data_IF_403413469918
#
_entry.id   IF_403413469918
#
_cell.length_a   1.000
_cell.length_b   1.000
_cell.length_c   1.000
_cell.angle_alpha   90.00
_cell.angle_beta   90.00
_cell.angle_gamma   90.00
#
_symmetry.space_group_name_H-M   'P 1'
#
loop_
_entity.id
_entity.type
_entity.pdbx_description
1 polymer ?
#
# COMPACT_ATOMS: atom_id res chain seq x y z
N UNK A 1 -48.87 31.72 46.02
CA UNK A 1 -47.53 31.35 45.72
C UNK A 1 -47.47 29.88 46.37
N UNK A 2 -48.63 29.31 47.13
CA UNK A 2 -48.68 27.63 47.26
C UNK A 2 -48.39 26.87 45.68
N UNK A 3 -49.38 27.09 45.06
CA UNK A 3 -49.43 26.14 43.71
C UNK A 3 -48.12 26.49 42.63
N UNK A 4 -47.33 27.99 42.71
CA UNK A 4 -46.36 28.20 42.35
C UNK A 4 -44.91 27.14 42.89
N UNK A 5 -44.91 26.21 44.13
CA UNK A 5 -43.86 25.55 44.73
C UNK A 5 -44.32 24.34 44.58
N UNK A 6 -45.92 23.90 44.34
CA UNK A 6 -45.80 22.36 43.90
C UNK A 6 -45.01 22.63 42.76
N UNK A 7 -45.54 23.25 41.51
CA UNK A 7 -44.72 22.76 39.90
C UNK A 7 -43.65 22.90 40.22
N UNK A 8 -42.69 23.87 40.78
CA UNK A 8 -41.16 23.42 41.06
C UNK A 8 -40.77 22.30 41.24
N UNK A 9 -41.80 21.79 42.59
CA UNK A 9 -41.05 20.50 43.15
C UNK A 9 -41.10 19.28 42.60
N UNK A 10 -42.55 19.15 41.46
CA UNK A 10 -42.35 18.15 40.66
C UNK A 10 -41.83 18.52 39.33
N UNK A 11 -41.31 19.29 38.90
CA UNK A 11 -40.07 19.31 38.18
C UNK A 11 -39.05 19.11 38.18
N UNK A 12 -38.21 19.63 39.32
CA UNK A 12 -37.52 19.41 40.09
C UNK A 12 -36.99 17.43 40.43
N UNK A 13 -38.00 17.12 41.14
CA UNK A 13 -38.06 15.83 41.27
C UNK A 13 -38.43 14.52 39.64
N UNK A 14 -39.08 15.73 38.56
CA UNK A 14 -38.91 15.18 37.56
C UNK A 14 -37.67 14.53 36.90
N UNK A 15 -36.53 15.85 37.08
CA UNK A 15 -35.26 16.16 36.42
C UNK A 15 -34.05 15.32 36.98
N UNK A 16 -34.87 15.09 38.49
CA UNK A 16 -33.73 14.37 39.32
C UNK A 16 -33.47 12.59 38.95
N UNK A 17 -35.45 12.42 39.20
CA UNK A 17 -35.14 10.99 38.42
C UNK A 17 -34.98 10.65 36.88
N UNK A 18 -35.17 11.61 36.17
CA UNK A 18 -34.51 11.25 34.69
C UNK A 18 -32.97 11.26 34.53
N UNK A 19 -32.50 12.32 35.81
CA UNK A 19 -31.02 12.22 36.12
C UNK A 19 -30.59 11.03 36.57
N UNK A 20 -31.05 10.39 37.66
CA UNK A 20 -31.05 9.31 38.61
C UNK A 20 -31.27 7.69 37.33
N UNK A 21 -32.16 7.79 36.46
CA UNK A 21 -32.82 6.85 36.00
C UNK A 21 -31.40 7.34 34.24
N UNK A 22 -30.78 8.50 34.17
CA UNK A 22 -30.02 8.53 32.76
C UNK A 22 -28.95 8.25 32.95
N UNK A 23 -28.43 7.77 34.57
CA UNK A 23 -27.02 7.03 34.83
C UNK A 23 -26.97 5.76 33.93
N UNK A 24 -27.74 5.56 32.65
CA UNK A 24 -27.21 4.70 31.28
C UNK A 24 -25.96 5.50 31.06
N UNK A 25 -24.77 5.49 31.43
CA UNK A 25 -24.17 5.14 30.72
C UNK A 25 -23.82 4.43 29.70
N UNK A 26 -23.82 5.06 28.51
CA UNK A 26 -24.18 4.92 27.12
C UNK A 26 -23.21 4.01 26.92
N UNK A 27 -23.43 2.40 26.48
CA UNK A 27 -23.10 1.70 25.88
C UNK A 27 -21.53 2.03 25.74
N UNK A 28 -20.10 1.87 25.53
CA UNK A 28 -19.41 2.03 25.33
C UNK A 28 -19.40 1.65 23.66
N UNK A 29 -19.16 2.84 22.66
CA UNK A 29 -19.68 2.70 21.46
C UNK A 29 -18.48 1.21 20.77
N UNK A 30 -19.51 0.56 20.14
CA UNK A 30 -18.26 -0.59 19.12
C UNK A 30 -17.11 -0.43 18.91
N UNK A 31 -16.08 -0.67 19.44
CA UNK A 31 -14.75 -1.12 18.94
C UNK A 31 -14.65 -0.99 17.45
N UNK A 32 -14.16 0.05 16.98
CA UNK A 32 -13.85 0.52 15.62
C UNK A 32 -12.73 0.03 14.77
N UNK A 33 -12.73 -0.86 13.79
CA UNK A 33 -11.71 -1.36 12.78
C UNK A 33 -10.37 -0.34 13.10
N UNK A 34 -9.54 -0.50 13.12
CA UNK A 34 -8.14 0.69 12.81
C UNK A 34 -7.76 -0.31 11.92
N UNK A 35 -7.04 0.39 10.98
CA UNK A 35 -6.03 0.33 9.92
C UNK A 35 -4.89 -0.11 10.32
N UNK A 36 -4.35 -0.63 10.08
CA UNK A 36 -2.86 -1.02 10.05
C UNK A 36 -1.67 -0.22 9.75
N UNK A 37 -1.42 0.49 10.20
CA UNK A 37 0.42 1.23 9.12
C UNK A 37 0.72 0.19 8.29
N UNK A 38 0.93 1.00 7.53
CA UNK A 38 2.15 0.62 6.19
C UNK A 38 3.21 0.63 6.65
N UNK A 39 3.71 1.81 7.30
CA UNK A 39 4.69 2.55 7.41
C UNK A 39 5.22 2.36 9.06
N UNK A 40 5.16 1.67 9.49
CA UNK A 40 5.36 1.20 11.22
C UNK A 40 5.19 -0.88 11.45
N UNK A 41 5.99 -0.96 12.34
CA UNK A 41 6.05 -2.19 12.73
C UNK A 41 6.84 -3.21 12.12
N UNK A 42 7.31 -4.51 12.68
CA UNK A 42 7.66 -5.54 11.86
C UNK A 42 6.59 -6.64 11.10
N UNK A 43 7.09 -7.09 10.03
CA UNK A 43 5.85 -7.78 9.10
C UNK A 43 5.84 -8.58 10.52
N UNK A 44 5.17 -9.60 10.49
CA UNK A 44 5.09 -11.42 10.96
C UNK A 44 3.69 -11.92 10.59
N UNK A 45 3.61 -11.63 9.36
CA UNK A 45 2.70 -12.71 8.09
C UNK A 45 2.86 -11.93 6.89
N UNK A 46 2.89 -12.48 5.92
CA UNK A 46 2.44 -12.11 4.61
C UNK A 46 2.08 -13.26 3.81
N UNK A 47 1.21 -12.73 3.07
CA UNK A 47 -0.21 -13.46 1.98
C UNK A 47 0.87 -13.24 0.20
N UNK A 48 1.01 -14.68 -0.11
CA UNK A 48 1.81 -14.08 -1.68
C UNK A 48 0.50 -15.13 -2.46
N UNK A 49 0.11 -14.95 -3.41
CA UNK A 49 -0.58 -16.29 -4.33
C UNK A 49 0.93 -16.32 -5.25
N UNK A 50 0.61 -17.98 -5.25
CA UNK A 50 1.49 -18.96 -6.35
C UNK A 50 0.32 -19.49 -8.05
N UNK A 51 0.64 -19.27 -8.75
CA UNK A 51 0.36 -19.82 -9.64
C UNK A 51 1.44 -20.00 -10.86
N UNK A 52 1.58 -21.92 -10.83
CA UNK A 52 2.40 -22.27 -11.49
C UNK A 52 3.05 -21.64 -13.28
N UNK A 53 1.86 -21.31 -13.37
CA UNK A 53 1.96 -20.68 -15.41
C UNK A 53 2.53 -19.68 -15.49
N UNK A 54 2.98 -18.96 -13.87
CA UNK A 54 3.04 -16.93 -14.09
C UNK A 54 4.36 -17.67 -13.35
N UNK A 55 5.02 -18.88 -12.79
CA UNK A 55 6.03 -18.75 -12.36
C UNK A 55 7.36 -18.12 -12.48
N UNK A 56 7.54 -17.77 -13.67
CA UNK A 56 8.62 -17.15 -14.46
C UNK A 56 8.39 -15.62 -14.32
N UNK A 57 7.22 -15.34 -13.96
CA UNK A 57 7.23 -13.82 -13.89
C UNK A 57 7.52 -13.41 -12.52
N UNK A 58 7.12 -14.11 -11.22
CA UNK A 58 7.37 -13.80 -9.78
C UNK A 58 8.54 -14.60 -8.85
N UNK A 59 8.93 -15.43 -9.81
CA UNK A 59 10.00 -16.18 -9.24
C UNK A 59 11.35 -15.40 -8.55
N UNK A 60 11.76 -14.27 -9.50
CA UNK A 60 12.55 -13.80 -8.81
C UNK A 60 12.36 -13.45 -7.80
N UNK A 61 11.26 -12.06 -7.98
CA UNK A 61 10.67 -11.62 -6.87
C UNK A 61 10.42 -12.13 -5.50
N UNK A 62 10.19 -13.36 -5.79
CA UNK A 62 9.60 -14.15 -4.39
C UNK A 62 10.86 -14.87 -3.84
N UNK A 63 12.12 -14.86 -4.14
CA UNK A 63 13.37 -15.37 -3.35
C UNK A 63 13.79 -14.29 -3.22
N UNK A 64 13.71 -12.63 -3.44
CA UNK A 64 14.36 -12.23 -3.37
C UNK A 64 13.60 -11.94 -1.77
N UNK A 65 12.29 -11.70 -2.18
CA UNK A 65 11.70 -11.37 -0.98
C UNK A 65 11.65 -12.65 0.12
N UNK A 66 11.80 -13.27 0.24
CA UNK A 66 12.22 -15.05 0.71
C UNK A 66 13.37 -14.50 1.50
N UNK A 67 14.34 -13.69 1.22
CA UNK A 67 15.68 -13.79 1.54
C UNK A 67 15.75 -12.62 2.14
N UNK A 68 14.75 -11.25 2.13
CA UNK A 68 14.85 -10.33 2.76
C UNK A 68 14.28 -10.66 4.05
N UNK A 69 13.08 -11.46 4.34
CA UNK A 69 12.78 -11.57 5.65
C UNK A 69 12.80 -11.86 6.58
N UNK A 70 12.64 -12.04 7.71
CA UNK A 70 13.41 -12.48 9.27
C UNK A 70 12.45 -14.08 9.54
N UNK A 71 13.43 -14.87 9.83
CA UNK A 71 12.49 -16.32 10.25
C UNK A 71 11.67 -16.65 10.93
N UNK A 72 11.16 -15.42 11.89
CA UNK A 72 10.10 -15.14 12.35
C UNK A 72 8.78 -14.82 12.03
N UNK A 73 9.30 -14.39 10.17
CA UNK A 73 7.97 -14.13 9.66
C UNK A 73 7.29 -15.32 9.09
N UNK A 74 5.90 -15.06 9.58
CA UNK A 74 5.26 -16.34 8.32
C UNK A 74 4.71 -15.75 7.07
N UNK A 75 4.92 -16.62 6.04
CA UNK A 75 4.32 -16.63 4.60
C UNK A 75 3.41 -17.32 4.24
N UNK A 76 2.07 -17.15 4.19
CA UNK A 76 1.46 -18.04 3.81
C UNK A 76 0.98 -17.57 2.50
N UNK A 77 1.09 -18.92 1.59
CA UNK A 77 1.03 -19.45 0.18
C UNK A 77 -0.20 -19.59 -0.45
N UNK A 78 -0.89 -18.55 -0.89
CA UNK A 78 -2.31 -18.87 -1.36
C UNK A 78 -2.35 -19.71 -3.09
N UNK A 79 -2.89 -21.14 -2.98
CA UNK A 79 -2.39 -21.95 -4.00
C UNK A 79 -3.65 -22.54 -4.78
N UNK A 80 -3.97 -22.45 -5.95
CA UNK A 80 -5.19 -23.50 -6.12
C UNK A 80 -4.85 -24.72 -5.87
N UNK A 81 -3.98 -25.83 -5.98
CA UNK A 81 -3.98 -27.13 -5.63
C UNK A 81 -3.03 -27.30 -4.56
N UNK A 82 -2.99 -28.50 -3.98
CA UNK A 82 -2.12 -28.40 -2.68
C UNK A 82 -0.56 -29.00 -3.27
N UNK A 83 -0.42 -29.61 -4.19
CA UNK A 83 0.43 -29.72 -5.17
C UNK A 83 1.37 -28.45 -6.04
N UNK A 84 0.61 -27.64 -5.67
CA UNK A 84 0.99 -26.43 -6.25
C UNK A 84 2.12 -25.41 -5.54
N UNK A 85 1.64 -25.69 -4.14
CA UNK A 85 2.52 -25.14 -2.92
C UNK A 85 4.08 -26.30 -2.51
N UNK A 86 3.58 -27.69 -3.29
CA UNK A 86 5.55 -28.20 -3.05
C UNK A 86 5.74 -27.33 -4.21
N UNK A 87 5.40 -27.33 -5.22
CA UNK A 87 5.98 -26.65 -6.52
C UNK A 87 6.87 -25.05 -6.33
N UNK A 88 5.99 -24.36 -5.32
CA UNK A 88 6.41 -23.08 -4.78
C UNK A 88 7.57 -23.09 -4.10
N UNK A 89 7.76 -24.25 -2.45
CA UNK A 89 8.60 -24.67 -1.92
C UNK A 89 9.93 -24.95 -2.81
N UNK A 90 9.29 -26.21 -3.66
CA UNK A 90 11.16 -26.68 -4.01
C UNK A 90 11.51 -25.43 -5.12
N UNK A 91 11.15 -24.33 -5.26
CA UNK A 91 11.64 -23.32 -6.57
C UNK A 91 11.85 -22.02 -5.99
N UNK A 92 11.01 -22.04 -4.62
CA UNK A 92 11.87 -20.38 -4.09
C UNK A 92 12.61 -20.98 -2.43
N UNK A 93 11.93 -22.16 -2.03
CA UNK A 93 12.63 -22.39 -0.19
C UNK A 93 13.72 -22.56 -0.55
N UNK A 94 14.85 -22.78 -1.43
CA UNK A 94 15.81 -23.11 -1.26
C UNK A 94 16.96 -22.27 -1.02
N UNK A 95 18.05 -22.04 0.26
CA UNK A 95 18.81 -21.15 0.71
C UNK A 95 18.46 -20.42 2.17
N UNK A 96 19.23 -20.27 2.91
CA UNK A 96 19.19 -19.60 4.38
C UNK A 96 18.43 -20.10 5.27
N UNK A 97 18.35 -19.59 6.88
CA UNK A 97 17.04 -19.82 8.01
C UNK A 97 15.70 -18.96 7.16
N UNK A 98 14.76 -20.43 6.18
CA UNK A 98 13.80 -19.68 6.52
C UNK A 98 12.42 -19.13 6.76
N UNK A 99 12.15 -17.81 6.26
CA UNK A 99 10.71 -17.65 7.19
C UNK A 99 10.12 -18.75 7.08
N UNK A 100 8.88 -19.18 7.84
CA UNK A 100 7.73 -20.34 7.59
C UNK A 100 7.09 -19.90 6.54
N UNK A 101 7.00 -21.38 5.46
CA UNK A 101 6.36 -20.86 4.84
C UNK A 101 4.63 -21.74 5.17
N UNK A 102 3.51 -21.20 5.32
CA UNK A 102 1.74 -22.36 4.98
C UNK A 102 1.42 -22.32 3.49
N UNK A 103 0.50 -23.68 3.61
CA UNK A 103 0.15 -23.34 2.47
C UNK A 103 -1.73 -22.52 2.53
N UNK A 104 -1.87 -22.24 1.92
CA UNK A 104 -3.72 -21.41 2.04
C UNK A 104 -4.50 -22.59 0.55
N UNK A 105 -4.49 -23.47 0.69
CA UNK A 105 -5.47 -24.32 -0.80
C UNK A 105 -6.92 -23.33 -0.81
N UNK A 106 -7.07 -22.57 -1.90
CA UNK A 106 -8.16 -22.24 -2.43
C UNK A 106 -8.69 -23.25 -2.96
N UNK A 107 -8.78 -24.07 -3.89
CA UNK A 107 -9.19 -24.67 -4.47
C UNK A 107 -9.75 -24.31 -5.81
N UNK A 108 -9.06 -23.24 -6.21
CA UNK A 108 -9.65 -22.67 -7.37
C UNK A 108 -8.80 -21.42 -7.97
N UNK A 109 -8.95 -21.98 -9.36
CA UNK A 109 -7.44 -21.01 -9.72
C UNK A 109 -7.57 -19.47 -9.39
N UNK A 110 -6.57 -19.04 -9.28
CA UNK A 110 -6.65 -17.68 -8.74
C UNK A 110 -5.16 -17.10 -9.33
N UNK A 111 -4.82 -15.34 -9.08
CA UNK A 111 -4.22 -14.38 -10.30
C UNK A 111 -3.35 -14.26 -9.04
N UNK A 112 -1.76 -14.13 -9.61
CA UNK A 112 -0.82 -13.65 -8.82
C UNK A 112 -0.81 -12.45 -7.93
N UNK A 113 -2.09 -11.80 -7.93
CA UNK A 113 -1.91 -10.00 -7.19
C UNK A 113 -2.25 -10.76 -5.63
N UNK A 114 -1.85 -10.90 -4.56
CA UNK A 114 -2.44 -10.89 -3.21
C UNK A 114 -2.86 -9.85 -2.74
N UNK A 115 -2.45 -8.77 -3.09
CA UNK A 115 -2.69 -7.55 -2.63
C UNK A 115 -4.28 -6.88 -2.53
N UNK A 116 -4.33 -7.22 -3.69
CA UNK A 116 -5.67 -6.81 -4.33
C UNK A 116 -6.92 -6.68 -3.56
N UNK A 117 -7.23 -7.79 -2.21
CA UNK A 117 -7.83 -8.51 -2.24
C UNK A 117 -8.31 -8.05 -0.78
N UNK A 118 -7.70 -7.40 -0.17
CA UNK A 118 -8.23 -6.89 1.32
C UNK A 118 -7.18 -5.45 1.51
N UNK A 119 -7.66 -4.82 2.58
CA UNK A 119 -6.63 -3.95 3.28
C UNK A 119 -6.79 -4.69 4.87
N UNK A 120 -5.44 -4.40 5.51
CA UNK A 120 -4.71 -4.55 6.76
C UNK A 120 -5.53 -3.70 8.07
N UNK A 121 -6.13 -4.45 8.75
CA UNK A 121 -6.55 -3.54 9.81
C UNK A 121 -6.59 -5.00 11.21
N UNK A 122 -7.17 -3.87 12.22
CA UNK A 122 -7.17 -4.61 13.85
C UNK A 122 -8.57 -4.44 14.51
N UNK A 123 -8.96 -5.29 15.02
CA UNK A 123 -10.16 -4.57 15.80
C UNK A 123 -9.62 -5.71 17.55
N UNK A 124 -10.18 -4.63 17.89
CA UNK A 124 -9.47 -4.58 19.84
C UNK A 124 -8.00 -5.29 19.76
N UNK A 125 -7.33 -4.98 19.42
CA UNK A 125 -5.92 -5.67 19.01
C UNK A 125 -6.11 -7.06 18.50
N UNK A 126 -6.90 -7.46 17.73
CA UNK A 126 -6.97 -8.49 16.84
C UNK A 126 -6.43 -8.39 15.42
N UNK A 127 -5.57 -8.91 14.59
CA UNK A 127 -5.16 -8.78 13.22
C UNK A 127 -7.24 -9.09 12.18
N UNK A 128 -7.29 -8.11 11.39
CA UNK A 128 -8.53 -8.51 10.80
C UNK A 128 -8.20 -8.01 9.15
N UNK A 129 -8.78 -8.79 8.36
CA UNK A 129 -9.14 -8.14 6.66
C UNK A 129 -10.06 -7.06 6.29
N UNK A 130 -10.35 -6.16 6.25
CA UNK A 130 -11.31 -5.54 5.33
C UNK A 130 -11.27 -5.82 3.91
N UNK A 131 -12.37 -6.69 3.53
CA UNK A 131 -12.18 -7.09 1.88
C UNK A 131 -12.82 -6.46 1.36
N UNK A 132 -13.24 -6.02 0.29
CA UNK A 132 -13.63 -4.92 -0.98
C UNK A 132 -15.21 -6.10 -1.02
N UNK A 133 -16.43 -5.24 -1.93
CA UNK A 133 -17.03 -6.39 -2.40
C UNK A 133 -17.02 -6.67 -3.69
N UNK A 134 -17.27 -8.06 -3.81
CA UNK A 134 -16.92 -9.33 -4.96
C UNK A 134 -16.98 -8.78 -6.42
N UNK A 135 -16.11 -8.18 -6.94
CA UNK A 135 -15.68 -7.65 -8.23
C UNK A 135 -16.84 -8.33 -9.24
N UNK A 136 -17.19 -7.67 -10.26
CA UNK A 136 -18.12 -8.77 -11.38
C UNK A 136 -16.88 -8.70 -12.42
N UNK A 137 -16.13 -9.44 -12.77
CA UNK A 137 -15.02 -9.74 -13.70
C UNK A 137 -15.31 -10.64 -14.86
N UNK A 138 -14.88 -10.78 -16.09
CA UNK A 138 -14.70 -11.97 -17.08
C UNK A 138 -14.02 -12.42 -17.08
N UNK A 139 -12.88 -12.48 -16.12
CA UNK A 139 -11.83 -13.63 -15.94
C UNK A 139 -11.42 -13.94 -14.20
N UNK A 140 -11.80 -15.42 -14.63
CA UNK A 140 -12.44 -16.50 -13.46
C UNK A 140 -11.36 -16.41 -12.04
N UNK A 141 -10.08 -16.10 -12.55
CA UNK A 141 -9.14 -16.47 -11.63
C UNK A 141 -9.32 -15.38 -10.83
N UNK A 142 -9.60 -13.73 -11.61
CA UNK A 142 -9.96 -12.36 -10.81
C UNK A 142 -10.84 -12.95 -10.21
N UNK A 143 -12.11 -13.26 -10.01
CA UNK A 143 -12.92 -13.11 -9.52
C UNK A 143 -12.94 -14.12 -8.46
N UNK A 144 -11.88 -15.21 -8.08
CA UNK A 144 -11.88 -16.09 -7.58
C UNK A 144 -11.23 -16.02 -6.54
N UNK A 145 -10.29 -15.09 -6.82
CA UNK A 145 -9.21 -14.37 -6.08
C UNK A 145 -9.78 -13.51 -4.13
N UNK A 146 -11.42 -13.04 -4.83
CA UNK A 146 -12.20 -12.32 -3.91
C UNK A 146 -12.30 -13.63 -2.90
N UNK A 147 -12.49 -14.59 -2.71
CA UNK A 147 -12.41 -15.75 -1.49
C UNK A 147 -10.98 -16.17 -1.01
N UNK A 148 -9.76 -15.35 -1.24
CA UNK A 148 -8.60 -15.98 -0.78
C UNK A 148 -8.63 -15.75 1.41
N UNK A 149 -8.85 -13.81 0.79
CA UNK A 149 -8.93 -14.02 2.79
C UNK A 149 -10.06 -14.54 3.30
N UNK A 150 -10.69 -15.15 3.22
CA UNK A 150 -11.59 -15.80 3.94
C UNK A 150 -10.94 -17.55 4.10
N UNK A 151 -10.17 -17.86 3.29
CA UNK A 151 -9.24 -19.58 3.12
C UNK A 151 -8.29 -18.97 4.33
N UNK A 152 -7.85 -17.66 4.48
CA UNK A 152 -6.64 -17.46 5.20
C UNK A 152 -7.14 -17.13 6.69
N UNK A 153 -8.49 -16.69 6.62
CA UNK A 153 -8.69 -16.69 8.54
C UNK A 153 -9.73 -18.08 8.64
N UNK A 154 -9.89 -18.76 7.65
CA UNK A 154 -9.75 -20.31 8.40
C UNK A 154 -8.93 -20.98 8.89
N UNK A 155 -7.75 -20.56 8.00
CA UNK A 155 -6.46 -21.01 8.74
C UNK A 155 -5.80 -21.36 10.10
N UNK A 156 -6.34 -21.45 10.90
CA UNK A 156 -6.11 -22.11 12.44
C UNK A 156 -6.17 -20.67 13.12
N UNK A 157 -5.54 -20.24 14.04
CA UNK A 157 -5.69 -18.62 14.38
C UNK A 157 -5.62 -17.13 13.24
N UNK A 158 -6.31 -17.56 12.38
CA UNK A 158 -6.06 -16.82 11.14
C UNK A 158 -6.94 -15.10 11.27
N UNK A 159 -6.53 -14.37 10.93
CA UNK A 159 -7.12 -12.91 11.07
C UNK A 159 -8.50 -13.18 10.73
N UNK A 160 -9.62 -12.11 11.53
CA UNK A 160 -10.93 -12.16 11.52
C UNK A 160 -11.09 -11.71 9.97
N UNK A 161 -12.45 -11.32 9.19
CA UNK A 161 -12.47 -10.76 8.13
C UNK A 161 -13.52 -10.25 8.39
N UNK A 162 -13.88 -8.95 7.37
CA UNK A 162 -15.05 -7.93 7.69
C UNK A 162 -15.09 -7.24 5.84
N UNK A 163 -16.33 -7.83 5.22
CA UNK A 163 -16.62 -6.80 4.19
C UNK A 163 -16.95 -5.60 4.28
N UNK A 164 -16.23 -4.56 3.19
CA UNK A 164 -17.05 -3.18 3.04
C UNK A 164 -17.32 -2.81 1.85
N UNK A 165 -18.45 -2.15 2.32
CA UNK A 165 -19.77 -2.05 1.28
C UNK A 165 -19.53 -1.66 -0.11
N UNK A 166 -18.30 -1.36 -0.32
CA UNK A 166 -17.39 -0.22 -1.46
C UNK A 166 -16.55 -1.28 -2.00
N UNK A 167 -16.57 -0.82 -3.40
CA UNK A 167 -15.10 -1.60 -4.24
C UNK A 167 -14.09 -0.73 -4.11
N UNK A 168 -12.93 -1.96 -4.07
CA UNK A 168 -11.67 -1.24 -4.14
C UNK A 168 -10.85 -2.22 -3.94
N UNK A 169 -8.80 -2.43 -4.42
CA UNK A 169 -8.11 -3.13 -4.33
C UNK A 169 -7.04 -2.56 -3.18
N UNK A 170 -6.81 -3.68 -2.49
CA UNK A 170 -5.85 -2.93 -1.18
C UNK A 170 -4.66 -2.39 -1.91
N UNK A 171 -3.86 -2.38 -3.05
CA UNK A 171 -3.55 -0.98 -3.34
C UNK A 171 -3.94 0.05 -3.83
N UNK A 172 -5.30 0.24 -3.88
CA UNK A 172 -6.16 1.52 -3.74
C UNK A 172 -5.86 2.52 -2.20
N UNK A 173 -5.26 1.57 -1.32
CA UNK A 173 -5.34 2.68 0.06
C UNK A 173 -4.24 2.26 0.81
N UNK A 174 -3.46 3.28 1.03
CA UNK A 174 -2.02 2.97 2.07
C UNK A 174 -2.18 3.94 3.38
N UNK A 175 -1.79 3.91 4.57
CA UNK A 175 -1.72 4.05 5.32
C UNK A 175 -0.71 4.55 6.42
N UNK A 176 -0.57 5.70 7.66
CA UNK A 176 0.01 5.84 8.21
C UNK A 176 -0.41 6.27 9.73
N UNK A 177 0.40 6.74 10.67
CA UNK A 177 -0.40 6.79 12.08
C UNK A 177 -1.40 7.48 11.82
N UNK A 178 -1.70 8.28 11.04
CA UNK A 178 -2.59 9.75 10.91
C UNK A 178 -3.73 9.14 9.61
N UNK A 179 -3.66 8.54 8.83
CA UNK A 179 -4.05 9.21 7.42
C UNK A 179 -4.36 7.98 7.08
N UNK A 180 -5.68 7.71 6.52
CA UNK A 180 -5.63 6.97 5.05
C UNK A 180 -5.47 7.37 3.72
N UNK A 181 -4.98 6.86 3.24
CA UNK A 181 -4.83 7.48 1.81
C UNK A 181 -5.59 7.16 0.51
N UNK A 182 -5.86 7.62 -0.06
CA UNK A 182 -6.94 7.32 -1.59
C UNK A 182 -6.47 8.22 -2.60
N UNK A 183 -6.78 8.16 -3.50
CA UNK A 183 -6.78 9.01 -5.03
C UNK A 183 -8.45 8.84 -5.41
N UNK A 184 -8.84 9.36 -6.24
CA UNK A 184 -10.01 9.93 -7.08
C UNK A 184 -10.20 8.37 -8.42
N UNK A 185 -8.96 7.71 -8.11
CA UNK A 185 -9.15 6.41 -8.77
C UNK A 185 -9.99 5.14 -7.66
N UNK A 186 -10.09 5.69 -6.55
CA UNK A 186 -10.67 4.77 -5.71
C UNK A 186 -12.25 5.13 -6.33
N UNK A 187 -12.58 6.76 -6.08
CA UNK A 187 -13.80 7.04 -6.31
C UNK A 187 -14.41 6.55 -7.57
N UNK A 188 -13.67 6.63 -8.72
CA UNK A 188 -13.92 6.28 -10.05
C UNK A 188 -14.15 4.91 -10.31
N UNK A 189 -13.29 3.59 -9.43
CA UNK A 189 -13.91 2.30 -9.00
C UNK A 189 -15.84 1.97 -8.87
N UNK A 190 -16.08 3.42 -8.00
CA UNK A 190 -17.32 3.53 -7.21
C UNK A 190 -18.25 4.07 -8.03
N UNK A 191 -18.08 4.82 -9.32
CA UNK A 191 -19.38 5.67 -9.86
C UNK A 191 -20.26 4.67 -10.44
N UNK A 192 -21.40 5.30 -10.47
CA UNK A 192 -22.77 4.79 -10.01
C UNK A 192 -23.33 4.71 -9.07
N UNK A 193 -22.75 4.43 -7.89
CA UNK A 193 -22.89 4.04 -6.26
C UNK A 193 -23.23 5.20 -5.67
N UNK A 194 -23.14 5.14 -4.27
CA UNK A 194 -23.31 6.29 -3.15
C UNK A 194 -21.94 6.67 -2.89
N UNK A 195 -21.02 5.24 -3.21
CA UNK A 195 -19.57 5.59 -2.69
C UNK A 195 -18.40 6.30 -3.78
N UNK A 196 -19.27 6.77 -5.16
CA UNK A 196 -18.57 7.30 -6.39
C UNK A 196 -18.82 8.81 -5.39
N UNK A 197 -19.26 9.58 -4.24
CA UNK A 197 -19.38 10.35 -4.05
C UNK A 197 -18.08 10.54 -2.89
N UNK A 198 -17.69 11.95 -3.16
CA UNK A 198 -16.23 11.86 -2.38
C UNK A 198 -16.06 12.07 -0.96
N UNK A 199 -17.57 12.74 -0.62
CA UNK A 199 -17.40 12.80 1.26
C UNK A 199 -17.95 11.75 1.64
N UNK A 200 -18.99 11.17 0.90
CA UNK A 200 -20.06 9.58 1.42
C UNK A 200 -18.38 8.55 1.76
N UNK A 201 -17.45 8.82 0.39
CA UNK A 201 -16.20 7.56 0.27
C UNK A 201 -15.71 8.26 1.81
N UNK A 202 -15.12 9.12 1.99
CA UNK A 202 -14.31 9.73 2.96
C UNK A 202 -14.98 9.28 4.18
N UNK A 203 -16.26 9.53 4.34
CA UNK A 203 -17.19 9.11 6.04
C UNK A 203 -17.00 7.76 5.88
N UNK A 204 -16.90 6.99 4.95
CA UNK A 204 -16.73 5.42 5.04
C UNK A 204 -15.82 5.13 5.45
N UNK A 205 -14.70 5.57 4.33
CA UNK A 205 -13.41 5.05 4.71
C UNK A 205 -12.92 5.35 6.17
N UNK A 206 -12.83 6.83 6.84
CA UNK A 206 -13.36 6.96 8.46
C UNK A 206 -13.74 6.26 9.15
N UNK A 207 -14.69 6.26 8.97
CA UNK A 207 -15.40 5.10 9.81
C UNK A 207 -14.73 3.68 10.12
N UNK A 208 -14.76 3.46 8.69
CA UNK A 208 -13.78 1.74 8.29
C UNK A 208 -12.61 1.20 9.15
N UNK A 209 -11.95 2.61 9.33
CA UNK A 209 -10.25 2.31 9.29
C UNK A 209 -9.80 3.06 10.93
N UNK A 210 -10.84 3.98 11.27
CA UNK A 210 -10.43 4.89 12.41
C UNK A 210 -9.09 5.63 12.29
N UNK A 211 -8.81 6.86 11.37
CA UNK A 211 -8.03 7.66 10.41
C UNK A 211 -8.57 8.58 9.90
N UNK A 212 -7.78 9.61 9.76
CA UNK A 212 -8.31 10.93 8.93
C UNK A 212 -8.28 10.59 7.55
N UNK A 213 -9.00 10.85 6.65
CA UNK A 213 -8.44 10.44 5.23
C UNK A 213 -8.67 11.20 4.53
N UNK A 214 -7.57 11.24 3.52
CA UNK A 214 -6.77 11.87 2.62
C UNK A 214 -6.99 11.41 0.74
N UNK A 215 -8.42 11.85 0.15
CA UNK A 215 -8.37 11.08 -0.45
C UNK A 215 -7.96 12.65 -1.80
N UNK A 216 -6.92 11.92 -2.55
CA UNK A 216 -5.94 13.12 -3.16
C UNK A 216 -6.95 13.15 -5.02
N UNK A 217 -7.25 14.25 -5.22
CA UNK A 217 -7.82 14.67 -6.64
C UNK A 217 -8.87 14.93 -6.38
N UNK A 218 -9.89 15.74 -7.17
CA UNK A 218 -11.17 15.84 -7.05
C UNK A 218 -11.81 15.20 -8.34
N UNK A 219 -10.71 14.84 -9.11
CA UNK A 219 -10.97 13.32 -10.35
C UNK A 219 -10.47 12.74 -11.53
N UNK A 220 -10.74 11.50 -11.37
CA UNK A 220 -9.65 10.12 -11.78
C UNK A 220 -8.85 10.68 -12.63
N UNK A 221 -8.76 11.89 -13.60
CA UNK A 221 -8.08 12.48 -14.23
C UNK A 221 -7.42 12.89 -14.48
N UNK A 222 -7.41 13.61 -13.30
CA UNK A 222 -6.15 14.70 -12.02
C UNK A 222 -5.04 13.92 -11.18
N UNK A 223 -5.11 12.85 -11.42
CA UNK A 223 -4.44 12.08 -10.39
C UNK A 223 -4.04 10.60 -11.55
N UNK A 224 -2.63 10.57 -11.17
CA UNK A 224 -2.39 9.46 -12.55
C UNK A 224 -3.38 8.07 -11.71
N UNK A 225 -3.50 7.12 -12.67
CA UNK A 225 -4.61 6.20 -13.63
C UNK A 225 -3.86 4.81 -12.85
N UNK A 226 -3.73 4.90 -11.39
CA UNK A 226 -3.09 3.63 -10.68
C UNK A 226 -3.58 3.60 -9.30
N UNK A 227 -2.78 2.81 -8.82
CA UNK A 227 -3.19 2.40 -7.37
C UNK A 227 -2.16 3.55 -6.69
N UNK A 228 -2.79 3.91 -5.67
CA UNK A 228 -2.21 5.09 -4.73
C UNK A 228 -1.00 4.71 -4.44
N UNK A 229 -0.50 2.93 -4.16
CA UNK A 229 0.63 2.44 -3.53
C UNK A 229 1.76 2.43 -4.78
N UNK A 230 1.20 2.57 -6.01
CA UNK A 230 2.26 3.04 -7.16
C UNK A 230 2.69 4.56 -7.00
N UNK A 231 2.23 5.34 -6.70
CA UNK A 231 2.29 7.03 -6.48
C UNK A 231 2.90 7.66 -5.13
N UNK A 232 2.38 6.93 -3.91
CA UNK A 232 3.22 7.76 -2.59
C UNK A 232 2.81 6.69 -2.29
N UNK A 233 3.79 6.74 -0.73
CA UNK A 233 4.50 5.77 0.23
C UNK A 233 4.51 6.98 1.36
N UNK A 234 4.01 6.95 2.38
CA UNK A 234 3.77 7.01 3.63
C UNK A 234 5.01 6.68 4.10
N UNK A 235 6.31 7.16 5.25
CA UNK A 235 7.08 6.19 5.64
C UNK A 235 7.28 6.54 7.46
N UNK A 236 6.16 7.20 7.64
CA UNK A 236 5.99 7.70 9.37
C UNK A 236 6.37 9.10 9.25
N UNK A 237 6.52 9.73 10.56
CA UNK A 237 6.59 11.19 10.80
C UNK A 237 6.22 12.40 10.29
N UNK A 238 4.68 11.77 9.47
CA UNK A 238 4.80 12.86 8.20
C UNK A 238 4.86 13.16 7.35
N UNK A 239 6.03 12.41 6.71
CA UNK A 239 6.60 12.32 5.84
C UNK A 239 5.85 11.20 4.45
N UNK A 240 6.02 11.36 3.46
CA UNK A 240 5.47 10.82 2.23
C UNK A 240 6.24 10.95 0.77
N UNK A 241 6.74 9.61 0.35
CA UNK A 241 7.54 9.78 -0.69
C UNK A 241 6.30 9.59 -2.26
N UNK A 242 7.16 10.31 -2.80
CA UNK A 242 6.08 10.16 -3.95
C UNK A 242 6.70 10.57 -5.68
N UNK A 243 6.04 9.73 -6.35
CA UNK A 243 6.79 9.18 -7.90
C UNK A 243 6.93 10.64 -8.25
N UNK A 244 8.27 10.81 -8.72
CA UNK A 244 8.51 11.88 -9.75
C UNK A 244 8.86 11.97 -11.05
N UNK A 245 7.64 12.20 -11.83
CA UNK A 245 8.10 11.52 -13.89
C UNK A 245 9.48 12.74 -13.88
N UNK A 246 9.74 14.12 -13.72
CA UNK A 246 10.62 14.75 -14.11
C UNK A 246 11.75 14.15 -13.75
N UNK A 247 12.16 13.92 -12.39
CA UNK A 247 13.00 13.57 -11.84
C UNK A 247 13.51 12.02 -12.36
N UNK A 248 12.50 10.90 -12.69
CA UNK A 248 12.57 9.87 -13.50
C UNK A 248 13.47 10.36 -14.92
N UNK A 249 12.87 11.26 -15.60
CA UNK A 249 12.81 11.72 -17.60
C UNK A 249 14.94 11.95 -16.51
N UNK A 250 15.32 12.67 -15.81
CA UNK A 250 16.57 13.48 -15.43
C UNK A 250 17.63 12.16 -15.39
N UNK A 251 17.23 11.19 -14.75
CA UNK A 251 18.17 9.82 -14.69
C UNK A 251 17.79 8.97 -16.13
N UNK A 252 16.50 8.89 -16.69
CA UNK A 252 16.71 8.21 -18.04
C UNK A 252 17.46 8.31 -18.98
N UNK A 253 17.27 9.96 -19.11
CA UNK A 253 18.15 10.84 -20.23
C UNK A 253 19.80 11.34 -19.70
N UNK A 254 20.04 11.05 -18.52
CA UNK A 254 21.25 11.56 -18.09
C UNK A 254 22.35 10.20 -18.43
N UNK A 255 21.16 8.92 -18.18
CA UNK A 255 21.45 7.81 -18.67
C UNK A 255 22.25 7.90 -20.07
N UNK A 256 21.45 8.14 -20.48
CA UNK A 256 21.29 8.18 -22.37
C UNK A 256 22.66 9.37 -22.83
N UNK A 257 23.14 10.20 -21.58
CA UNK A 257 24.04 11.39 -22.33
C UNK A 257 23.32 12.81 -22.71
N UNK A 258 22.11 12.48 -22.81
CA UNK A 258 21.76 14.12 -23.17
C UNK A 258 21.07 14.47 -21.70
N UNK A 259 21.51 16.01 -21.91
CA UNK A 259 20.95 16.73 -20.46
C UNK A 259 20.79 18.00 -20.28
N UNK A 260 19.56 18.62 -20.45
CA UNK A 260 19.19 20.30 -20.64
C UNK A 260 17.58 20.45 -20.10
N UNK A 261 17.32 19.74 -18.66
CA UNK A 261 15.70 20.16 -19.01
C UNK A 261 15.52 20.82 -17.55
N UNK A 262 14.29 21.99 -17.79
CA UNK A 262 14.04 22.46 -16.58
C UNK A 262 13.22 21.56 -15.50
N UNK A 263 13.44 21.57 -13.86
CA UNK A 263 12.71 20.64 -13.33
C UNK A 263 12.05 22.06 -12.27
N UNK A 264 10.22 21.35 -11.82
CA UNK A 264 9.80 21.99 -10.76
C UNK A 264 10.33 21.46 -9.16
N UNK A 265 11.88 21.54 -9.10
CA UNK A 265 11.95 21.15 -7.98
C UNK A 265 13.57 22.40 -7.49
N UNK A 266 13.76 22.89 -6.19
CA UNK A 266 14.56 24.10 -6.24
C UNK A 266 15.66 22.95 -6.41
N UNK A 267 16.87 24.14 -6.90
CA UNK A 267 18.66 24.03 -7.66
C UNK A 267 18.93 23.08 -6.43
N UNK A 268 18.68 23.38 -5.30
CA UNK A 268 19.52 22.73 -4.05
C UNK A 268 19.21 21.30 -4.17
N UNK A 269 18.18 20.08 -4.11
CA UNK A 269 17.45 19.33 -3.96
C UNK A 269 18.54 18.45 -4.92
N UNK A 270 18.16 19.25 -6.32
CA UNK A 270 18.79 18.27 -7.65
C UNK A 270 20.42 18.56 -7.60
N UNK A 271 20.92 19.35 -6.90
CA UNK A 271 22.62 19.57 -6.69
C UNK A 271 23.15 18.36 -5.98
N UNK A 272 21.79 18.17 -4.67
CA UNK A 272 22.94 16.94 -3.75
C UNK A 272 22.20 15.48 -4.40
N UNK A 273 21.26 15.54 -4.92
CA UNK A 273 21.04 14.23 -6.19
C UNK A 273 21.88 14.03 -7.29
N UNK A 274 22.33 14.85 -7.92
CA UNK A 274 23.47 14.74 -8.84
C UNK A 274 24.77 14.82 -8.37
N UNK A 275 25.44 15.57 -7.22
CA UNK A 275 26.26 15.11 -6.58
C UNK A 275 27.10 13.66 -6.30
N UNK A 276 26.15 12.67 -6.01
CA UNK A 276 25.80 11.48 -5.91
C UNK A 276 25.93 10.29 -7.00
N UNK A 277 25.06 10.68 -7.67
CA UNK A 277 24.79 9.62 -9.57
C UNK A 277 26.53 9.49 -9.86
N UNK A 278 26.83 8.07 -9.50
CA UNK A 278 27.74 7.60 -10.34
C UNK A 278 27.53 7.72 -11.90
N UNK A 279 28.66 8.28 -12.52
CA UNK A 279 28.46 8.30 -14.08
C UNK A 279 27.84 6.65 -14.79
N UNK A 280 26.65 6.53 -15.55
CA UNK A 280 26.37 5.81 -16.01
C UNK A 280 27.24 4.50 -16.94
N UNK A 281 27.27 3.44 -16.76
CA UNK A 281 27.85 2.05 -17.47
C UNK A 281 27.04 2.07 -18.56
N UNK A 282 28.19 1.42 -19.76
CA UNK A 282 27.53 1.52 -21.23
C UNK A 282 26.22 0.31 -21.66
N UNK A 283 25.06 1.33 -21.86
CA UNK A 283 24.32 0.44 -22.03
C UNK A 283 22.72 1.13 -21.63
N UNK A 284 22.47 2.25 -22.65
CA UNK A 284 20.96 3.09 -22.70
C UNK A 284 19.67 1.82 -21.90
N UNK A 285 18.80 2.42 -20.83
CA UNK A 285 17.68 1.55 -20.28
C UNK A 285 17.27 1.56 -21.45
N UNK A 286 16.50 0.32 -21.83
CA UNK A 286 15.40 -0.16 -22.78
C UNK A 286 14.34 -0.61 -22.12
N UNK A 287 13.54 0.15 -22.67
CA UNK A 287 11.82 -0.93 -21.97
C UNK A 287 11.80 -1.89 -22.77
N UNK A 288 10.97 -2.63 -22.55
CA UNK A 288 10.55 -3.71 -23.81
C UNK A 288 9.89 -3.30 -24.52
N UNK A 289 10.45 -4.49 -25.71
CA UNK A 289 9.67 -3.60 -27.06
C UNK A 289 7.81 -3.18 -27.11
N UNK A 290 7.69 -2.17 -27.95
CA UNK A 290 6.19 -1.88 -28.17
C UNK A 290 6.00 -0.92 -26.26
N UNK A 291 6.78 -0.68 -25.81
CA UNK A 291 6.76 0.39 -24.44
C UNK A 291 7.15 1.35 -24.68
N UNK A 292 6.56 2.30 -24.17
CA UNK A 292 7.55 3.92 -24.55
C UNK A 292 7.21 4.88 -23.19
N UNK A 293 8.37 5.29 -22.81
CA UNK A 293 8.34 5.95 -21.74
C UNK A 293 7.42 7.10 -21.71
N UNK A 294 6.53 7.54 -20.46
CA UNK A 294 5.42 8.80 -20.67
C UNK A 294 6.08 9.85 -19.51
N UNK A 295 6.62 10.95 -20.14
CA UNK A 295 7.06 11.80 -19.54
C UNK A 295 6.43 13.02 -20.00
N UNK A 296 5.29 12.72 -20.78
CA UNK A 296 4.33 13.92 -20.98
C UNK A 296 4.11 15.11 -19.91
N UNK A 297 3.96 16.39 -20.03
CA UNK A 297 3.74 17.44 -18.99
C UNK A 297 2.76 17.09 -18.32
N UNK A 298 1.30 16.31 -19.17
CA UNK A 298 0.36 16.54 -18.23
C UNK A 298 0.40 14.47 -17.21
N UNK A 299 1.11 13.94 -17.07
CA UNK A 299 1.99 12.82 -16.29
C UNK A 299 2.51 13.44 -15.76
N UNK A 300 3.13 14.25 -15.86
CA UNK A 300 4.14 15.14 -14.76
C UNK A 300 2.85 15.80 -13.76
N UNK A 301 1.85 16.59 -14.63
CA UNK A 301 1.38 17.16 -13.82
C UNK A 301 0.57 16.48 -12.90
N UNK A 302 -0.24 15.51 -13.11
CA UNK A 302 -0.76 14.78 -11.87
C UNK A 302 -0.08 14.44 -10.86
N UNK A 303 1.40 13.92 -10.75
CA UNK A 303 1.89 13.31 -10.14
C UNK A 303 2.66 14.84 -9.09
N UNK A 304 2.62 15.84 -9.72
CA UNK A 304 2.83 17.02 -8.81
C UNK A 304 1.32 17.59 -8.40
N UNK A 305 0.48 17.14 -8.90
CA UNK A 305 -0.82 17.41 -8.27
C UNK A 305 -1.05 16.83 -6.68
N UNK A 306 -0.85 15.47 -6.77
CA UNK A 306 -1.00 14.86 -5.68
C UNK A 306 0.39 15.04 -4.23
N UNK A 307 1.44 15.81 -5.17
CA UNK A 307 2.59 15.85 -4.16
C UNK A 307 2.44 17.59 -3.41
N UNK A 308 1.25 18.42 -4.11
CA UNK A 308 0.87 19.57 -3.73
C UNK A 308 0.18 19.20 -2.54
N UNK A 309 -1.09 18.60 -3.17
CA UNK A 309 -2.26 18.32 -2.09
C UNK A 309 -1.59 17.74 -0.59
N UNK A 310 -0.80 16.44 -0.72
CA UNK A 310 -0.24 16.60 0.34
C UNK A 310 0.71 17.35 1.58
N UNK A 311 0.99 18.16 0.30
CA UNK A 311 2.05 19.28 1.21
C UNK A 311 0.60 20.07 1.87
N UNK A 312 -0.29 20.67 1.50
CA UNK A 312 -0.94 21.02 1.84
C UNK A 312 -2.13 20.73 3.18
N UNK A 313 -2.08 19.00 3.21
CA UNK A 313 -2.27 18.74 4.44
C UNK A 313 -1.23 18.11 5.49
N UNK A 314 -0.17 18.87 4.69
CA UNK A 314 0.96 19.40 6.23
C UNK A 314 2.06 18.46 6.38
N UNK A 315 1.97 17.41 5.20
CA UNK A 315 3.54 16.44 5.09
C UNK A 315 4.58 17.05 4.21
N UNK A 316 5.65 16.70 4.64
CA UNK A 316 6.71 16.63 4.04
C UNK A 316 6.48 15.15 2.78
N UNK A 317 6.86 16.14 1.91
CA UNK A 317 7.08 15.26 0.13
C UNK A 317 8.65 14.92 0.09
N UNK A 318 8.83 14.26 -0.08
CA UNK A 318 10.24 13.36 -0.52
C UNK A 318 9.68 12.81 -2.41
N UNK A 319 10.44 13.37 -2.99
CA UNK A 319 10.21 12.96 -4.61
C UNK A 319 11.15 11.70 -4.74
N UNK A 320 10.07 10.92 -5.47
CA UNK A 320 11.44 9.81 -5.90
C UNK A 320 11.42 9.50 -7.31
N UNK A 321 12.40 9.37 -8.41
CA UNK A 321 12.14 9.12 -9.98
C UNK A 321 11.35 8.08 -9.63
N UNK A 322 10.62 8.13 -10.75
CA UNK A 322 9.00 7.18 -11.85
C UNK A 322 9.52 7.36 -12.89
N UNK A 323 9.37 6.53 -13.84
CA UNK A 323 9.10 6.43 -15.31
C UNK A 323 7.71 5.66 -15.40
N UNK A 324 6.65 6.71 -15.89
CA UNK A 324 5.07 5.78 -16.39
C UNK A 324 5.40 5.66 -17.67
N UNK A 325 4.48 5.05 -18.18
CA UNK A 325 4.94 4.33 -19.28
C UNK A 325 3.23 4.48 -20.65
N UNK A 326 3.23 4.61 -21.59
CA UNK A 326 2.22 5.07 -22.24
C UNK A 326 1.52 3.35 -22.42
N UNK A 327 2.19 2.38 -21.73
CA UNK A 327 1.17 1.03 -20.90
C UNK A 327 0.05 0.94 -20.29
N UNK A 328 -0.94 1.09 -20.46
CA UNK A 328 -1.95 1.28 -18.75
C UNK A 328 -1.06 0.09 -17.86
N UNK A 329 -0.78 0.93 -16.42
CA UNK A 329 -0.39 0.08 -15.41
C UNK A 329 1.01 -0.14 -15.29
N UNK A 330 1.80 -0.06 -16.30
CA UNK A 330 2.77 -0.30 -16.22
C UNK A 330 4.07 0.94 -16.18
N UNK A 331 4.63 0.74 -14.56
CA UNK A 331 5.09 2.10 -13.99
C UNK A 331 6.64 1.51 -13.40
N UNK A 332 7.62 2.07 -13.95
CA UNK A 332 8.93 1.67 -12.88
C UNK A 332 8.48 2.66 -11.63
N UNK A 333 8.35 2.30 -10.36
CA UNK A 333 8.03 3.11 -9.39
C UNK A 333 8.85 2.53 -8.08
N UNK A 334 9.26 3.18 -7.26
CA UNK A 334 10.03 2.78 -6.14
C UNK A 334 8.94 3.18 -4.77
N UNK A 335 7.86 3.40 -5.34
CA UNK A 335 6.94 3.40 -4.23
C UNK A 335 5.96 2.34 -3.70
N UNK A 336 6.11 1.32 -4.43
CA UNK A 336 5.25 -0.45 -4.27
C UNK A 336 5.98 -1.33 -3.29
N UNK A 337 6.78 -0.89 -2.33
CA UNK A 337 7.35 -1.12 -1.44
C UNK A 337 6.83 -2.08 -0.37
N UNK A 338 7.57 -2.98 0.33
CA UNK A 338 6.98 -3.11 2.04
C UNK A 338 8.01 -2.79 3.07
N UNK A 339 7.63 -1.76 3.62
CA UNK A 339 8.12 -1.37 5.14
C UNK A 339 7.92 -2.56 5.67
N UNK A 340 9.41 -2.82 6.98
CA UNK A 340 9.33 -3.79 7.80
C UNK A 340 10.36 -3.17 8.95
N UNK A 341 9.74 -2.59 10.18
CA UNK A 341 10.45 -1.70 10.91
C UNK A 341 11.01 -3.20 12.12
N UNK A 342 12.38 -3.70 12.66
CA UNK A 342 12.81 -4.94 13.01
C UNK A 342 13.74 -4.06 13.71
N UNK A 343 14.25 -5.34 14.66
CA UNK A 343 14.57 -4.58 16.37
C UNK A 343 15.84 -3.46 16.21
N UNK A 344 16.72 -4.17 14.67
CA UNK A 344 18.22 -3.83 14.19
C UNK A 344 17.69 -2.44 13.62
N UNK A 345 16.75 -2.14 12.70
CA UNK A 345 16.47 -0.53 12.14
C UNK A 345 15.49 -0.73 11.66
N UNK A 346 14.88 0.58 10.74
CA UNK A 346 13.61 0.37 9.70
C UNK A 346 13.93 -0.79 8.09
N UNK A 347 13.66 -1.05 7.72
CA UNK A 347 13.70 -2.23 6.41
C UNK A 347 12.58 -1.68 5.17
N UNK A 348 13.44 -1.47 4.41
CA UNK A 348 12.48 -1.66 3.39
C UNK A 348 12.39 -2.19 1.82
N UNK A 349 11.50 -3.30 1.80
CA UNK A 349 11.95 -3.96 0.37
C UNK A 349 11.36 -3.09 -0.37
N UNK A 350 12.78 -2.66 -1.53
CA UNK A 350 12.16 -2.02 -3.03
C UNK A 350 12.68 -2.47 -3.46
N UNK A 351 11.47 -2.37 -4.95
CA UNK A 351 11.13 -3.01 -6.08
C UNK A 351 12.99 -2.36 -6.88
N UNK A 352 13.26 -3.36 -7.67
CA UNK A 352 14.38 -3.44 -8.53
C UNK A 352 14.18 -3.47 -10.37
N UNK A 353 14.02 -2.70 -10.97
CA UNK A 353 13.16 -3.16 -12.43
C UNK A 353 13.85 -3.38 -13.55
N UNK A 354 15.42 -3.95 -13.32
CA UNK A 354 16.58 -4.11 -14.08
C UNK A 354 16.76 -2.73 -15.00
N UNK A 355 16.66 -1.75 -14.39
CA UNK A 355 17.32 -0.79 -14.95
C UNK A 355 18.31 0.40 -14.02
N UNK A 356 19.88 -0.05 -13.87
CA UNK A 356 20.74 0.07 -13.05
C UNK A 356 20.66 1.39 -12.71
N UNK A 357 20.60 2.68 -13.65
CA UNK A 357 20.39 4.14 -12.94
C UNK A 357 19.08 4.63 -12.51
N UNK A 358 18.48 3.80 -12.52
CA UNK A 358 16.93 4.29 -11.78
C UNK A 358 17.00 3.47 -10.58
N UNK A 359 17.18 2.42 -10.79
CA UNK A 359 17.45 0.96 -9.87
C UNK A 359 18.23 1.74 -8.21
N UNK A 360 19.33 2.72 -8.99
CA UNK A 360 20.58 3.00 -8.10
C UNK A 360 19.42 4.45 -7.28
N UNK A 361 18.79 5.20 -7.98
CA UNK A 361 18.98 6.48 -8.12
C UNK A 361 17.34 6.37 -6.78
N UNK A 362 16.59 4.95 -7.06
CA UNK A 362 15.87 5.15 -6.32
C UNK A 362 15.71 4.54 -4.97
N UNK A 363 16.70 3.24 -4.70
CA UNK A 363 17.63 3.32 -3.58
C UNK A 363 17.95 4.18 -3.00
N UNK A 364 18.49 5.38 -3.53
CA UNK A 364 19.18 5.88 -2.52
C UNK A 364 18.54 7.06 -2.07
N UNK A 365 17.34 7.05 -2.41
CA UNK A 365 15.96 7.94 -1.73
C UNK A 365 15.84 7.26 -0.53
N UNK A 366 15.58 5.93 -0.49
CA UNK A 366 15.05 5.15 0.63
C UNK A 366 15.99 5.17 1.96
N UNK A 367 17.68 5.10 1.33
CA UNK A 367 18.99 4.92 2.23
C UNK A 367 18.67 6.35 2.85
N UNK A 368 18.87 7.73 2.35
CA UNK A 368 18.39 9.24 2.37
C UNK A 368 17.27 9.25 3.63
N UNK A 369 16.30 8.31 3.59
CA UNK A 369 15.06 8.67 4.72
C UNK A 369 15.50 7.47 5.79
N UNK A 370 16.78 7.14 5.78
CA UNK A 370 17.45 6.14 7.35
C UNK A 370 17.00 4.63 6.96
N UNK A 371 16.40 4.34 5.69
CA UNK A 371 15.94 2.87 5.69
C UNK A 371 17.24 2.20 5.58
N UNK A 372 17.27 0.67 6.12
CA UNK A 372 18.00 -0.54 5.35
C UNK A 372 17.46 -1.20 4.20
N UNK A 373 18.02 -0.76 3.22
CA UNK A 373 17.61 -1.43 1.74
C UNK A 373 17.73 -2.78 1.54
N UNK A 374 16.38 -3.21 0.93
CA UNK A 374 16.26 -5.13 0.29
C UNK A 374 16.39 -4.57 -0.64
N UNK A 375 16.64 -4.74 -1.75
CA UNK A 375 16.72 -5.08 -3.57
C UNK A 375 16.07 -6.32 -3.31
N UNK A 376 14.54 -6.09 -4.17
CA UNK A 376 13.76 -6.96 -4.61
C UNK A 376 13.78 -7.14 -6.51
N UNK A 377 13.92 -8.25 -7.04
CA UNK A 377 14.01 -8.27 -8.61
C UNK A 377 12.39 -8.23 -8.70
N UNK A 378 12.02 -7.13 -9.36
CA UNK A 378 10.51 -7.33 -10.19
C UNK A 378 10.78 -6.88 -11.38
N UNK A 379 11.77 -7.28 -12.41
CA UNK A 379 12.47 -6.57 -13.85
C UNK A 379 10.96 -7.54 -14.57
N UNK A 380 10.71 -8.83 -14.59
CA UNK A 380 9.90 -9.58 -14.97
C UNK A 380 8.18 -9.19 -14.72
N UNK A 381 8.17 -8.43 -13.39
CA UNK A 381 6.74 -8.79 -13.00
C UNK A 381 6.21 -7.15 -13.42
N UNK A 382 7.10 -5.86 -13.48
CA UNK A 382 5.95 -4.79 -14.02
C UNK A 382 5.47 -4.21 -14.94
N UNK A 383 5.79 -5.19 -15.82
CA UNK A 383 5.20 -5.66 -17.38
C UNK A 383 4.19 -5.22 -17.58
N UNK A 384 3.63 -5.95 -16.33
CA UNK A 384 2.28 -6.71 -16.11
C UNK A 384 1.54 -5.82 -15.31
N UNK A 385 1.89 -4.35 -14.75
CA UNK A 385 1.00 -3.42 -14.18
C UNK A 385 1.06 -3.49 -12.78
N UNK A 386 2.18 -4.68 -12.27
CA UNK A 386 2.14 -4.19 -10.69
C UNK A 386 3.65 -4.18 -10.15
N UNK A 387 3.96 -4.33 -9.22
CA UNK A 387 5.12 -4.72 -8.64
C UNK A 387 5.36 -5.42 -7.16
N UNK A 388 6.32 -5.45 -6.30
CA UNK A 388 6.60 -6.03 -5.57
C UNK A 388 4.89 -6.21 -4.48
N UNK A 389 4.71 -4.74 -3.88
CA UNK A 389 3.62 -4.73 -3.15
C UNK A 389 2.20 -5.06 -3.59
N UNK A 390 2.14 -5.32 -4.93
CA UNK A 390 0.82 -5.89 -5.72
C UNK A 390 0.53 -7.34 -5.98
N UNK A 391 2.29 -8.30 -5.56
CA UNK A 391 2.04 -9.57 -5.27
C UNK A 391 2.60 -9.99 -3.56
N UNK A 392 2.89 -9.14 -3.03
CA UNK A 392 2.62 -9.54 -1.45
C UNK A 392 2.18 -8.70 -0.11
N UNK A 393 1.24 -9.38 -0.23
CA UNK A 393 -0.04 -8.56 0.94
C UNK A 393 -0.08 -8.69 2.63
N UNK A 394 1.02 -7.72 3.03
CA UNK A 394 0.67 -7.80 4.79
C UNK A 394 -0.41 -8.13 5.13
N UNK A 395 -0.84 -9.02 6.43
CA UNK A 395 -1.59 -9.56 6.86
C UNK A 395 -1.89 -9.25 8.39
N UNK A 396 -0.70 -9.46 8.41
CA UNK A 396 -0.45 -8.97 10.22
C UNK A 396 0.96 -8.18 10.09
N UNK A 397 1.20 -7.31 11.51
CA UNK A 397 2.13 -6.48 11.86
C UNK A 397 2.23 -7.02 13.52
N UNK A 398 3.65 -6.34 14.12
CA UNK A 398 3.97 -6.66 15.97
C UNK A 398 3.22 -5.44 15.88
N UNK A 399 2.29 -4.77 16.78
CA UNK A 399 2.38 -3.38 17.43
C UNK A 399 2.62 -2.69 18.44
N UNK A 400 4.15 -3.75 18.34
CA UNK A 400 5.01 -2.94 19.59
C UNK A 400 5.63 -1.77 19.30
N UNK A 401 5.05 -0.95 20.00
CA UNK A 401 5.53 0.32 19.84
C UNK A 401 6.97 0.74 20.08
N UNK A 402 7.71 1.14 19.65
CA UNK A 402 9.25 1.20 19.50
C UNK A 402 9.04 1.96 20.61
N UNK A 403 9.28 1.67 21.68
CA UNK A 403 10.01 2.62 23.09
C UNK A 403 11.25 3.93 22.30
N UNK A 404 10.53 4.78 21.85
CA UNK A 404 11.09 6.04 21.18
C UNK A 404 12.75 5.83 22.09
N UNK A 405 13.97 5.04 21.19
CA UNK A 405 15.13 6.09 21.80
C UNK A 405 15.43 7.02 21.09
N UNK A 406 15.01 8.15 22.20
CA UNK A 406 15.75 9.56 21.43
C UNK A 406 17.08 9.90 21.00
#
# INVERSE_FOLDING_TARGET
MRRSLAVAAGIAAGIAAAAALGGFEADPAPPRPRIVPDSGGAIRELLVHWVPAHADLVLPTYRDLRAALDDDVVVRVAVDRAEDFDDFVRRVGEGGVPPRLEPVVVGRPITIWSRDRFATAELSGRPLLVVPERKITGVVERANDWIVPWVVAAAGRGPSVLAAPFVFDGGDLVADERFVYATAVLRGRNEGTRWGEADTLREALAARFDREVLLLGGDRGEVPDHHICMIATPVGGGVVLVGDVGLGREVWEGAEGRGGGETGFTAEALRTLRGTLRKPREGAPRLPEGMVADFSDGTAARFRRVAEELRKAGLRVVPVPLVATTTPYAYISYNNVLIDDREDGRHVLVPQFGVEALDAAGREVWEREGFIVHPIDVSKLWVHGGALRCVAAVVRRSTAARTASR
#
